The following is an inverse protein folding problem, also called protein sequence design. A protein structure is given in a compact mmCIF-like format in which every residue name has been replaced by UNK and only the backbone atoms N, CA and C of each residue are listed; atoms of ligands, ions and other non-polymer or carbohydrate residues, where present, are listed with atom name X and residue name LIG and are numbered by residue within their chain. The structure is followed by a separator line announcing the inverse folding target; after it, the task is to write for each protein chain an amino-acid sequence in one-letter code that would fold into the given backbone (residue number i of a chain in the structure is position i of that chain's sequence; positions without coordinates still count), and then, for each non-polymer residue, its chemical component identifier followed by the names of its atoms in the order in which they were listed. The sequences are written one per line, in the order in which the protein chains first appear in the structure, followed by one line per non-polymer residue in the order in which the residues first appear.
data_IF_396490251829
#
_entry.id   IF_396490251829
#
_cell.length_a   1.000
_cell.length_b   1.000
_cell.length_c   1.000
_cell.angle_alpha   90.00
_cell.angle_beta   90.00
_cell.angle_gamma   90.00
#
_symmetry.space_group_name_H-M   'P 1'
#
loop_
_entity.id
_entity.type
_entity.pdbx_description
1 polymer ?
#
# COMPACT_ATOMS: atom_id res chain seq x y z
N UNK A 1 25.06 -42.80 45.75
CA UNK A 1 25.26 -42.53 44.35
C UNK A 1 23.70 -41.80 44.35
N UNK A 2 23.43 -40.64 45.00
CA UNK A 2 21.90 -39.81 45.08
C UNK A 2 22.59 -38.34 44.77
N UNK A 3 23.45 -37.87 45.11
CA UNK A 3 23.89 -36.08 44.59
C UNK A 3 24.12 -36.05 43.47
N UNK A 4 24.48 -36.99 42.46
CA UNK A 4 24.52 -37.07 41.16
C UNK A 4 23.74 -36.61 40.44
N UNK A 5 22.38 -37.05 40.64
CA UNK A 5 21.35 -36.50 40.31
C UNK A 5 20.76 -35.32 40.20
N UNK A 6 21.07 -34.82 41.67
CA UNK A 6 20.43 -33.43 41.89
C UNK A 6 21.11 -32.83 40.98
N UNK A 7 23.06 -32.61 41.18
CA UNK A 7 23.42 -32.01 40.62
C UNK A 7 22.94 -31.81 38.70
N UNK A 8 23.05 -33.30 38.63
CA UNK A 8 22.78 -32.93 36.56
C UNK A 8 21.10 -32.07 36.79
N UNK A 9 20.48 -32.00 37.51
CA UNK A 9 19.00 -31.61 37.39
C UNK A 9 19.37 -30.00 37.46
N UNK A 10 20.18 -29.80 38.39
CA UNK A 10 20.38 -28.02 38.23
C UNK A 10 21.40 -27.88 36.98
N UNK A 11 21.92 -28.16 36.65
CA UNK A 11 22.82 -28.53 35.30
C UNK A 11 22.08 -28.20 34.09
N UNK A 12 21.58 -28.89 33.97
CA UNK A 12 20.16 -28.95 33.32
C UNK A 12 19.12 -27.66 32.95
N UNK A 13 18.90 -27.45 34.10
CA UNK A 13 17.90 -26.19 34.29
C UNK A 13 19.12 -24.97 33.36
N UNK A 14 19.92 -24.61 34.19
CA UNK A 14 21.15 -23.52 33.87
C UNK A 14 21.42 -23.65 32.45
N UNK A 15 21.10 -24.63 31.54
CA UNK A 15 21.43 -24.72 30.24
C UNK A 15 19.71 -24.51 29.84
N UNK A 16 19.03 -24.97 29.97
CA UNK A 16 17.93 -24.59 29.44
C UNK A 16 16.74 -23.72 29.86
N UNK A 17 17.60 -22.48 30.51
CA UNK A 17 17.20 -21.13 31.03
C UNK A 17 18.73 -20.46 29.72
N UNK A 18 19.84 -20.59 29.46
CA UNK A 18 20.78 -19.88 28.74
C UNK A 18 19.98 -20.13 27.25
N UNK A 19 19.58 -21.66 27.08
CA UNK A 19 19.10 -21.59 25.41
C UNK A 19 17.80 -21.06 24.85
N UNK A 20 16.79 -21.04 26.34
CA UNK A 20 15.84 -20.07 25.74
C UNK A 20 15.94 -18.71 26.08
N UNK A 21 17.06 -18.15 26.67
CA UNK A 21 17.41 -16.75 26.66
C UNK A 21 18.12 -16.55 25.08
N UNK A 22 19.33 -17.13 24.85
CA UNK A 22 19.73 -17.26 23.41
C UNK A 22 18.77 -17.38 22.28
N UNK A 23 17.72 -18.12 22.29
CA UNK A 23 16.81 -18.33 21.73
C UNK A 23 15.55 -17.01 21.61
N UNK A 24 14.94 -16.45 22.27
CA UNK A 24 14.64 -15.22 23.03
C UNK A 24 15.36 -13.99 22.18
N UNK A 25 16.59 -13.99 22.28
CA UNK A 25 17.31 -12.85 21.72
C UNK A 25 17.14 -13.23 19.86
N UNK A 26 17.61 -14.14 19.75
CA UNK A 26 17.53 -14.58 18.54
C UNK A 26 16.42 -14.10 17.56
N UNK A 27 15.12 -14.29 17.90
CA UNK A 27 13.75 -14.82 17.77
C UNK A 27 13.29 -12.87 17.71
N UNK A 28 13.89 -12.38 19.14
CA UNK A 28 13.25 -10.66 19.14
C UNK A 28 14.48 -9.96 17.59
N UNK A 29 15.65 -10.88 17.25
CA UNK A 29 16.65 -9.99 16.75
C UNK A 29 15.54 -10.04 14.85
N UNK A 30 15.23 -11.61 15.00
CA UNK A 30 15.05 -11.69 13.40
C UNK A 30 13.36 -11.14 13.21
N UNK A 31 12.70 -10.89 14.67
CA UNK A 31 11.13 -9.88 14.50
C UNK A 31 11.71 -8.36 14.07
N UNK A 32 12.60 -7.66 14.68
CA UNK A 32 13.16 -6.62 14.63
C UNK A 32 13.34 -6.07 13.17
N UNK A 33 14.74 -7.33 12.54
CA UNK A 33 14.90 -7.11 11.27
C UNK A 33 13.85 -6.89 10.30
N UNK A 34 12.73 -8.12 10.40
CA UNK A 34 11.50 -8.27 9.78
C UNK A 34 10.97 -6.72 9.36
N UNK A 35 10.66 -6.29 11.06
CA UNK A 35 9.78 -4.80 10.99
C UNK A 35 10.81 -3.87 10.22
N UNK A 36 11.67 -3.72 10.55
CA UNK A 36 12.49 -2.72 9.47
C UNK A 36 12.59 -3.02 7.94
N UNK A 37 12.65 -4.10 7.75
CA UNK A 37 12.18 -4.60 6.12
C UNK A 37 10.90 -4.12 5.53
N UNK A 38 9.92 -4.34 6.60
CA UNK A 38 8.51 -4.03 6.16
C UNK A 38 8.26 -2.25 6.15
N UNK A 39 8.96 -1.65 7.41
CA UNK A 39 8.73 -0.33 7.22
C UNK A 39 9.25 0.61 6.17
N UNK A 40 10.64 0.44 6.07
CA UNK A 40 11.35 0.71 4.67
C UNK A 40 10.46 0.54 3.19
N UNK A 41 10.33 -0.93 3.25
CA UNK A 41 9.05 -0.82 1.92
C UNK A 41 8.15 -0.27 1.93
N UNK A 42 7.38 -0.51 2.98
CA UNK A 42 6.11 0.29 3.07
C UNK A 42 5.85 1.94 3.03
N UNK A 43 7.26 2.28 3.41
CA UNK A 43 7.19 3.86 3.33
C UNK A 43 7.28 4.23 1.76
N UNK A 44 8.16 3.64 1.04
CA UNK A 44 8.39 3.64 -0.31
C UNK A 44 6.81 3.65 -1.06
N UNK A 45 6.62 2.76 -0.74
CA UNK A 45 4.78 2.11 -1.53
C UNK A 45 3.92 3.45 -1.17
N UNK A 46 4.01 3.98 0.08
CA UNK A 46 3.61 5.17 0.18
C UNK A 46 3.82 6.46 0.15
N UNK A 47 4.62 6.77 -0.16
CA UNK A 47 5.41 7.95 -1.06
C UNK A 47 5.32 7.51 -2.70
N UNK A 48 4.75 6.39 -3.22
CA UNK A 48 4.56 5.79 -4.67
C UNK A 48 2.62 6.77 -4.87
N UNK A 49 2.19 6.52 -3.57
CA UNK A 49 0.43 6.36 -3.34
C UNK A 49 0.67 7.72 -3.60
N UNK A 50 0.94 8.93 -2.55
CA UNK A 50 1.00 10.13 -2.25
C UNK A 50 1.37 10.59 -3.38
N UNK A 51 2.56 10.38 -4.44
CA UNK A 51 2.82 10.97 -5.68
C UNK A 51 1.73 10.69 -6.39
N UNK A 52 1.04 9.71 -6.87
CA UNK A 52 0.12 9.54 -7.36
C UNK A 52 -1.14 10.11 -7.12
N UNK A 53 -1.19 10.38 -5.98
CA UNK A 53 -2.28 11.50 -5.53
C UNK A 53 -2.34 12.81 -5.61
N UNK A 54 -1.27 13.36 -5.67
CA UNK A 54 -0.47 15.03 -5.99
C UNK A 54 -0.61 14.73 -7.23
N UNK A 55 -0.35 14.33 -8.20
CA UNK A 55 -0.72 14.23 -9.87
C UNK A 55 -2.02 13.74 -10.15
N UNK A 56 -3.07 13.06 -9.07
CA UNK A 56 -4.49 13.54 -9.73
C UNK A 56 -4.64 14.60 -9.18
N UNK A 57 -4.33 15.44 -8.44
CA UNK A 57 -4.78 16.76 -7.78
C UNK A 57 -4.30 18.14 -8.70
N UNK A 58 -3.06 18.08 -9.10
CA UNK A 58 -2.69 18.69 -9.79
C UNK A 58 -2.66 18.62 -11.30
N UNK A 59 -2.86 17.34 -11.74
CA UNK A 59 -3.04 16.91 -13.19
C UNK A 59 -2.24 16.63 -13.83
N UNK A 60 -1.33 15.84 -14.67
CA UNK A 60 -0.57 14.75 -15.17
C UNK A 60 -0.92 13.49 -15.56
N UNK A 61 0.25 12.67 -15.76
CA UNK A 61 -0.22 11.32 -16.20
C UNK A 61 0.05 10.75 -15.36
N UNK A 62 -0.79 9.80 -14.69
CA UNK A 62 -1.14 8.98 -13.96
C UNK A 62 -0.47 7.62 -13.93
N UNK A 63 0.52 7.14 -13.70
CA UNK A 63 1.15 5.50 -14.34
C UNK A 63 0.64 4.79 -13.37
N UNK A 64 0.02 3.13 -14.29
CA UNK A 64 -0.70 2.25 -13.58
C UNK A 64 0.39 1.49 -13.05
N UNK A 65 1.40 1.62 -12.30
CA UNK A 65 2.52 1.10 -11.87
C UNK A 65 2.07 0.12 -10.48
N UNK A 66 2.77 -1.34 -10.36
CA UNK A 66 2.26 -2.02 -9.25
C UNK A 66 2.88 -1.82 -8.13
N UNK A 67 1.98 -1.24 -6.62
CA UNK A 67 2.84 -0.81 -5.66
C UNK A 67 1.95 -2.12 -4.87
N UNK A 68 3.72 -2.55 -3.71
CA UNK A 68 3.74 -4.02 -3.15
C UNK A 68 3.34 -3.79 -1.57
N UNK A 69 2.66 -4.12 -1.11
CA UNK A 69 2.96 -3.44 0.76
C UNK A 69 3.40 -5.11 1.21
N UNK A 70 4.06 -5.09 2.16
CA UNK A 70 4.60 -5.88 3.40
C UNK A 70 3.75 -6.23 4.51
N UNK A 71 3.36 -7.11 5.10
CA UNK A 71 2.92 -7.48 5.81
C UNK A 71 4.23 -8.52 7.01
N UNK A 72 4.92 -9.09 6.66
CA UNK A 72 5.97 -9.65 6.78
C UNK A 72 7.25 -9.69 5.51
N UNK A 73 8.32 -10.18 5.88
CA UNK A 73 9.29 -10.23 4.44
C UNK A 73 8.92 -11.69 3.40
N UNK A 74 8.13 -12.22 4.11
CA UNK A 74 7.52 -12.85 3.36
C UNK A 74 6.08 -12.98 2.45
N UNK A 75 5.54 -12.09 3.48
CA UNK A 75 3.70 -11.45 3.17
C UNK A 75 3.53 -10.46 2.39
N UNK A 76 3.16 -10.17 1.34
CA UNK A 76 3.27 -8.96 0.90
C UNK A 76 2.03 -9.10 -0.16
N UNK A 77 1.10 -8.08 -0.50
CA UNK A 77 0.26 -7.82 -1.44
C UNK A 77 0.53 -6.66 -2.36
N UNK A 78 0.63 -6.91 -3.56
CA UNK A 78 0.65 -6.15 -4.69
C UNK A 78 -0.62 -5.94 -5.77
N UNK A 79 -0.80 -4.49 -5.71
CA UNK A 79 -1.82 -4.14 -6.77
C UNK A 79 -1.42 -3.23 -7.42
N UNK A 80 -2.35 -3.00 -8.64
CA UNK A 80 -1.77 -1.56 -9.21
C UNK A 80 -2.10 -0.57 -8.88
N UNK A 81 -1.58 0.83 -8.52
CA UNK A 81 -1.73 2.01 -8.11
C UNK A 81 -3.14 2.63 -7.80
N UNK A 82 -3.75 2.78 -9.44
CA UNK A 82 -4.93 2.90 -9.57
C UNK A 82 -6.11 1.93 -8.75
N UNK A 83 -6.17 0.71 -8.95
CA UNK A 83 -7.11 0.17 -8.07
C UNK A 83 -6.57 0.30 -7.06
N UNK A 84 -5.54 0.42 -5.67
CA UNK A 84 -5.14 1.20 -4.23
C UNK A 84 -5.87 2.25 -4.48
N UNK A 85 -5.91 3.37 -5.02
CA UNK A 85 -6.07 4.14 -4.85
C UNK A 85 -8.12 4.35 -4.45
N UNK A 86 -8.51 3.86 -5.58
CA UNK A 86 -10.05 3.76 -5.76
C UNK A 86 -10.53 2.50 -4.38
N UNK A 87 -9.90 2.05 -3.91
CA UNK A 87 -9.84 1.18 -2.48
C UNK A 87 -9.71 2.21 -1.50
N UNK A 88 -8.55 3.14 -1.23
CA UNK A 88 -8.33 3.97 -0.77
C UNK A 88 -9.96 5.05 -0.29
N UNK A 89 -10.11 5.36 -1.55
CA UNK A 89 -11.09 6.28 -1.51
C UNK A 89 -13.03 5.92 -1.57
N UNK A 90 -12.91 4.36 -1.68
CA UNK A 90 -14.14 3.99 -1.39
C UNK A 90 -14.90 3.62 -2.90
N UNK A 91 -14.00 4.33 -4.10
CA UNK A 91 -14.56 4.25 -5.24
C UNK A 91 -15.17 2.64 -5.85
N UNK A 92 -16.28 1.97 -6.05
CA UNK A 92 -16.59 0.64 -5.90
C UNK A 92 -16.37 0.73 -8.03
N UNK A 93 -15.39 -0.16 -8.10
CA UNK A 93 -15.26 -0.72 -9.29
C UNK A 93 -15.43 -2.26 -9.97
N UNK A 94 -16.38 -2.01 -10.28
CA UNK A 94 -16.79 -3.70 -11.14
C UNK A 94 -15.40 -4.21 -11.41
N UNK A 95 -15.49 -5.60 -10.55
CA UNK A 95 -14.70 -6.84 -11.24
C UNK A 95 -13.97 -6.77 -12.63
N UNK A 96 -14.76 -6.76 -13.81
CA UNK A 96 -14.33 -6.32 -15.10
C UNK A 96 -13.87 -5.48 -15.25
N UNK A 97 -14.29 -4.26 -15.15
CA UNK A 97 -13.15 -3.38 -14.72
C UNK A 97 -11.66 -2.99 -14.43
N UNK A 98 -11.49 -4.01 -13.02
CA UNK A 98 -10.13 -4.32 -12.25
C UNK A 98 -9.76 -5.05 -13.24
N UNK A 99 -9.91 -6.38 -13.65
CA UNK A 99 -9.41 -6.81 -14.57
C UNK A 99 -8.99 -6.04 -15.86
N UNK A 100 -9.56 -5.58 -16.64
CA UNK A 100 -9.19 -4.57 -17.60
C UNK A 100 -8.35 -3.71 -16.73
N UNK A 101 -7.95 -2.59 -16.12
CA UNK A 101 -7.03 -2.12 -15.60
C UNK A 101 -5.98 -3.10 -15.41
N UNK A 102 -5.72 -4.04 -14.95
CA UNK A 102 -4.73 -4.38 -14.49
C UNK A 102 -3.97 -5.26 -15.89
N UNK A 103 -4.87 -5.69 -16.89
CA UNK A 103 -4.74 -6.46 -18.59
C UNK A 103 -4.11 -5.10 -19.20
N UNK A 104 -4.53 -3.95 -18.91
CA UNK A 104 -5.21 -3.10 -20.38
C UNK A 104 -4.09 -1.83 -20.13
N UNK A 105 -4.45 -0.69 -18.92
CA UNK A 105 -4.17 -0.21 -18.51
C UNK A 105 -2.64 0.36 -18.55
N UNK A 106 -1.99 1.52 -18.68
CA UNK A 106 -0.95 1.82 -18.99
C UNK A 106 -0.56 2.66 -18.21
N UNK A 107 -1.35 4.04 -18.85
CA UNK A 107 -1.59 5.44 -17.37
C UNK A 107 -2.59 6.04 -18.00
N UNK A 108 -3.16 7.05 -17.24
CA UNK A 108 -4.21 7.88 -17.30
C UNK A 108 -3.79 9.12 -17.11
N UNK A 109 -3.96 9.91 -17.88
CA UNK A 109 -4.30 11.68 -18.33
C UNK A 109 -4.61 12.26 -17.69
N UNK A 110 -4.90 13.23 -16.30
CA UNK A 110 -5.71 13.79 -15.90
C UNK A 110 -5.35 15.62 -15.94
N UNK A 111 -6.77 15.82 -16.41
CA UNK A 111 -6.54 17.34 -16.95
C UNK A 111 -8.11 17.87 -16.66
N UNK A 112 -8.05 19.41 -15.86
CA UNK A 112 -9.08 19.75 -15.66
C UNK A 112 -9.93 19.05 -14.60
N UNK A 113 -9.33 18.11 -13.70
CA UNK A 113 -10.58 17.24 -13.04
C UNK A 113 -11.09 15.82 -13.18
N UNK A 114 -11.08 15.65 -14.18
CA UNK A 114 -11.28 14.29 -15.56
C UNK A 114 -10.35 13.83 -15.78
N UNK A 115 -10.20 12.68 -16.00
CA UNK A 115 -9.94 11.85 -16.80
C UNK A 115 -9.92 11.95 -18.33
N UNK A 116 -8.76 12.42 -19.24
CA UNK A 116 -8.81 13.31 -20.71
C UNK A 116 -8.38 11.90 -21.45
N UNK A 117 -7.36 11.20 -21.11
CA UNK A 117 -6.63 10.56 -22.13
C UNK A 117 -5.90 9.34 -21.03
N UNK A 118 -6.23 8.03 -22.41
CA UNK A 118 -5.93 6.66 -21.82
C UNK A 118 -4.92 6.04 -22.68
N UNK A 119 -3.74 5.36 -21.79
CA UNK A 119 -2.90 5.00 -22.60
C UNK A 119 -2.87 3.28 -22.60
N UNK A 120 -2.54 2.02 -23.17
CA UNK A 120 -2.48 0.68 -23.26
C UNK A 120 -1.62 0.32 -23.30
N UNK A 121 -0.97 -0.83 -23.00
CA UNK A 121 0.36 -1.42 -22.68
C UNK A 121 0.12 -2.20 -23.89
N UNK A 122 -0.93 -2.32 -24.96
CA UNK A 122 -0.06 -2.71 -26.33
C UNK A 122 -1.19 -4.07 -26.93
N UNK A 123 -2.68 -2.94 -27.41
CA UNK A 123 -2.81 -3.77 -28.88
C UNK A 123 -4.04 -2.59 -29.28
N UNK A 124 -3.39 -2.47 -30.58
CA UNK A 124 -4.14 -1.44 -31.25
C UNK A 124 -5.27 -1.20 -31.50
N UNK A 125 -6.31 -1.97 -31.12
CA UNK A 125 -7.77 -2.14 -30.65
C UNK A 125 -8.33 -2.04 -29.21
N UNK A 126 -7.53 -2.15 -27.96
CA UNK A 126 -7.93 -1.90 -26.80
C UNK A 126 -8.61 -0.61 -27.08
N UNK A 127 -9.80 -0.24 -26.40
CA UNK A 127 -11.06 0.39 -26.30
C UNK A 127 -11.05 1.01 -25.09
N UNK A 128 -11.27 2.10 -24.76
CA UNK A 128 -11.42 3.00 -23.52
C UNK A 128 -12.67 2.41 -22.98
N UNK A 129 -12.46 1.88 -21.35
CA UNK A 129 -13.61 1.63 -20.62
C UNK A 129 -14.03 2.85 -20.55
N UNK A 130 -15.89 2.81 -20.83
CA UNK A 130 -16.44 3.72 -20.14
C UNK A 130 -16.79 3.81 -18.58
N UNK A 131 -16.62 2.43 -18.07
CA UNK A 131 -16.97 2.31 -16.77
C UNK A 131 -15.63 2.32 -16.06
N UNK A 132 -14.48 2.69 -16.66
CA UNK A 132 -13.08 3.43 -15.73
C UNK A 132 -13.20 4.64 -16.39
N UNK A 133 -13.45 5.29 -17.09
CA UNK A 133 -13.42 6.68 -17.05
C UNK A 133 -14.79 7.29 -16.02
N UNK A 134 -15.99 6.49 -15.55
CA UNK A 134 -16.87 7.06 -14.49
C UNK A 134 -15.95 6.86 -13.38
N UNK A 135 -15.14 5.68 -12.98
CA UNK A 135 -14.37 5.46 -11.65
C UNK A 135 -13.03 6.68 -11.51
N UNK A 136 -12.75 6.71 -12.61
CA UNK A 136 -11.74 7.40 -12.51
C UNK A 136 -12.14 9.07 -12.08
N UNK A 137 -13.32 9.30 -12.53
CA UNK A 137 -13.41 10.84 -12.45
C UNK A 137 -14.42 11.05 -11.05
N UNK A 138 -15.11 9.56 -10.67
CA UNK A 138 -15.47 9.67 -9.03
C UNK A 138 -13.57 9.80 -8.39
N UNK A 139 -13.08 9.51 -8.12
CA UNK A 139 -12.14 9.22 -7.86
C UNK A 139 -10.67 10.75 -7.89
N UNK A 140 -11.00 11.45 -8.84
CA UNK A 140 -10.37 12.79 -8.81
C UNK A 140 -11.63 13.74 -8.02
N UNK A 141 -12.74 13.21 -8.28
CA UNK A 141 -13.38 14.11 -7.20
C UNK A 141 -13.11 13.86 -5.78
N UNK A 142 -13.50 12.47 -5.08
CA UNK A 142 -12.76 12.27 -3.89
C UNK A 142 -11.61 12.45 -3.33
N UNK A 143 -10.96 13.10 -4.16
CA UNK A 143 -9.02 13.34 -3.87
C UNK A 143 -8.93 14.96 -4.01
N UNK A 144 -10.18 15.77 -4.91
CA UNK A 144 -9.93 16.86 -4.79
C UNK A 144 -11.03 17.65 -3.55
N UNK A 145 -11.66 16.78 -3.24
CA UNK A 145 -12.83 16.78 -2.03
C UNK A 145 -11.80 17.22 -0.55
N UNK A 146 -11.27 15.97 -0.23
CA UNK A 146 -10.32 15.52 0.46
C UNK A 146 -9.16 16.99 1.17
N UNK A 147 -9.07 17.61 -0.34
CA UNK A 147 -7.57 18.73 -0.60
C UNK A 147 -8.55 19.76 -0.16
N UNK A 148 -9.53 20.04 -0.45
CA UNK A 148 -10.71 21.27 0.35
C UNK A 148 -10.93 21.12 2.22
N UNK A 149 -11.24 20.05 2.56
CA UNK A 149 -11.16 20.35 3.55
C UNK A 149 -9.87 19.90 4.69
N UNK A 150 -8.93 20.10 3.96
CA UNK A 150 -7.54 20.18 4.52
C UNK A 150 -7.44 21.86 4.73
N UNK A 151 -8.01 22.27 3.39
CA UNK A 151 -7.47 23.69 3.57
C UNK A 151 -8.54 24.52 3.76
N UNK A 152 -9.67 24.32 4.37
CA UNK A 152 -10.65 25.20 4.80
C UNK A 152 -10.52 25.61 6.43
N UNK A 153 -10.12 27.13 6.06
CA UNK A 153 -9.83 28.03 7.46
C UNK A 153 -11.44 28.01 7.96
N UNK A 154 -11.08 28.31 9.32
CA UNK A 154 -12.71 28.52 10.33
C UNK A 154 -12.72 30.04 9.75
N UNK A 155 -13.77 30.07 8.88
CA UNK A 155 -14.64 31.18 9.35
C UNK A 155 -14.95 32.53 10.05
N UNK A 156 -15.01 33.23 9.99
CA UNK A 156 -14.74 34.24 11.15
C UNK A 156 -15.93 34.37 12.18
N UNK A 157 -16.39 34.27 13.28
CA UNK A 157 -17.02 34.25 13.68
C UNK A 157 -18.39 35.51 13.65
N UNK A 158 -19.96 34.91 13.93
CA UNK A 158 -20.91 36.02 12.94
C UNK A 158 -20.93 37.18 14.44
N UNK A 159 -21.06 38.19 13.59
CA UNK A 159 -21.29 39.76 14.17
C UNK A 159 -22.72 39.44 15.46
#
# INVERSE_FOLDING_TARGET
MLGELSECRELSAIYQGESREREQKRRAKAVAEDQAYCEEHNRLAEEQVQDAIRTIREGGVLQNDTVEFYRSRHDSSACSIVLCLMRRYQVEVPLRTQGWINNKLAAATIADGRCSHLRFWGHKRDRASRRFVDCMNKLTRAVLAEQENVCGTPGPPPS
#
